data_IF_703631956156
#
_entry.id   IF_703631956156
#
_cell.length_a   1.000
_cell.length_b   1.000
_cell.length_c   1.000
_cell.angle_alpha   90.00
_cell.angle_beta   90.00
_cell.angle_gamma   90.00
#
_symmetry.space_group_name_H-M   'P 1'
#
loop_
_entity.id
_entity.type
_entity.pdbx_description
1 polymer ?
#
# COMPACT_ATOMS: atom_id res chain seq x y z
N UNK A 1 12.15 28.19 -4.29
CA UNK A 1 11.08 27.62 -4.09
C UNK A 1 9.71 28.38 -3.85
N UNK A 2 8.42 28.90 -4.26
CA UNK A 2 7.55 28.97 -4.03
C UNK A 2 6.74 28.71 -2.25
N UNK A 3 6.63 29.21 -1.34
CA UNK A 3 6.14 29.08 -0.37
C UNK A 3 4.66 28.46 -0.74
N UNK A 4 4.86 27.12 -0.04
CA UNK A 4 4.01 26.06 0.05
C UNK A 4 2.83 26.44 0.55
N UNK A 5 1.33 27.15 -0.13
CA UNK A 5 0.13 27.47 0.59
C UNK A 5 0.24 26.47 1.88
N UNK A 6 -0.71 27.00 3.06
CA UNK A 6 -0.40 26.30 4.12
C UNK A 6 -1.82 25.04 3.95
N UNK A 7 -1.64 23.88 3.74
CA UNK A 7 -2.80 23.00 3.52
C UNK A 7 -4.31 23.54 4.14
N UNK A 8 -5.25 23.66 3.38
CA UNK A 8 -6.88 23.75 3.80
C UNK A 8 -6.93 22.48 4.73
N UNK A 9 -7.47 22.64 5.70
CA UNK A 9 -8.39 21.96 6.46
C UNK A 9 -9.02 20.97 5.73
N UNK A 10 -9.51 20.73 4.72
CA UNK A 10 -10.48 20.15 3.95
C UNK A 10 -9.29 18.87 3.13
N UNK A 11 -8.52 19.28 2.67
CA UNK A 11 -7.08 18.89 2.24
C UNK A 11 -6.75 17.59 3.48
N UNK A 12 -6.14 17.86 4.51
CA UNK A 12 -6.30 17.45 5.81
C UNK A 12 -6.86 16.68 5.79
N UNK A 13 -8.48 16.53 6.39
CA UNK A 13 -9.27 15.35 6.29
C UNK A 13 -9.28 14.66 5.19
N UNK A 14 -9.29 15.04 4.09
CA UNK A 14 -9.03 13.89 2.66
C UNK A 14 -8.00 12.81 3.20
N UNK A 15 -7.08 13.90 3.34
CA UNK A 15 -5.60 12.96 3.55
C UNK A 15 -5.78 11.68 4.33
N UNK A 16 -6.18 12.34 5.61
CA UNK A 16 -6.16 11.33 6.64
C UNK A 16 -7.53 9.83 6.46
N UNK A 17 -8.43 10.53 5.64
CA UNK A 17 -9.61 9.62 5.54
C UNK A 17 -8.72 8.59 4.25
N UNK A 18 -8.08 9.43 3.44
CA UNK A 18 -7.73 8.28 2.21
C UNK A 18 -6.46 7.29 2.65
N UNK A 19 -5.80 8.08 4.23
CA UNK A 19 -4.69 7.22 4.27
C UNK A 19 -5.42 5.55 5.26
N UNK A 20 -6.76 6.52 6.41
CA UNK A 20 -7.37 5.24 7.19
C UNK A 20 -7.76 4.23 6.66
N UNK A 21 -8.22 4.75 4.88
CA UNK A 21 -8.92 3.60 4.07
C UNK A 21 -7.72 2.88 3.31
N UNK A 22 -6.33 3.28 2.73
CA UNK A 22 -5.28 2.39 2.86
C UNK A 22 -4.88 1.73 4.00
N UNK A 23 -5.07 1.71 4.81
CA UNK A 23 -4.56 1.39 6.21
C UNK A 23 -5.29 -0.12 6.71
N UNK A 24 -6.44 0.31 6.47
CA UNK A 24 -7.72 -0.81 6.56
C UNK A 24 -7.48 -1.68 5.49
N UNK A 25 -7.11 -1.10 4.61
CA UNK A 25 -6.98 -1.94 3.20
C UNK A 25 -5.98 -3.11 3.42
N UNK A 26 -5.00 -2.54 4.00
CA UNK A 26 -3.86 -3.35 4.26
C UNK A 26 -3.73 -3.89 5.35
N UNK A 27 -4.55 -4.26 6.57
CA UNK A 27 -5.09 -5.10 7.57
C UNK A 27 -5.70 -6.39 6.96
N UNK A 28 -6.55 -5.80 5.93
CA UNK A 28 -7.51 -6.66 5.10
C UNK A 28 -6.88 -7.84 4.84
N UNK A 29 -5.94 -7.21 3.75
CA UNK A 29 -5.17 -8.04 2.87
C UNK A 29 -4.02 -8.81 3.86
N UNK A 30 -3.80 -8.39 5.04
CA UNK A 30 -3.44 -9.32 6.56
C UNK A 30 -4.18 -10.42 6.77
N UNK A 31 -5.38 -10.09 7.19
CA UNK A 31 -6.39 -10.92 7.29
C UNK A 31 -6.78 -12.43 6.36
N UNK A 32 -6.48 -11.67 5.09
CA UNK A 32 -7.09 -12.76 3.96
C UNK A 32 -5.90 -13.75 3.73
N UNK A 33 -4.31 -13.22 4.06
CA UNK A 33 -3.45 -13.99 3.71
C UNK A 33 -3.40 -15.08 3.68
N UNK A 34 -3.82 -15.34 4.81
CA UNK A 34 -3.76 -16.97 5.15
C UNK A 34 -4.97 -17.84 4.30
N UNK A 35 -6.19 -16.59 4.33
CA UNK A 35 -6.87 -17.48 3.48
C UNK A 35 -6.28 -17.87 1.98
N UNK A 36 -5.92 -16.93 1.09
CA UNK A 36 -6.04 -17.09 0.25
C UNK A 36 -4.29 -18.39 -0.24
N UNK A 37 -3.67 -18.43 0.95
CA UNK A 37 -2.54 -19.42 0.76
C UNK A 37 -3.43 -20.83 0.92
N UNK A 38 -4.48 -21.12 1.32
CA UNK A 38 -5.54 -22.05 1.55
C UNK A 38 -5.65 -22.07 -0.01
N UNK A 39 -6.86 -21.43 -0.32
CA UNK A 39 -6.94 -21.50 -1.68
C UNK A 39 -6.38 -20.93 -2.93
N UNK A 40 -5.21 -20.64 -2.55
CA UNK A 40 -4.18 -20.93 -4.22
C UNK A 40 -2.96 -21.66 -3.95
N UNK A 41 -3.24 -22.88 -4.48
CA UNK A 41 -2.11 -24.03 -5.00
C UNK A 41 -1.02 -24.28 -3.83
N UNK A 42 -1.17 -25.34 -3.11
CA UNK A 42 0.61 -25.79 -2.71
C UNK A 42 1.49 -24.94 -2.98
N UNK A 43 1.78 -23.90 -2.21
CA UNK A 43 2.45 -22.73 -2.22
C UNK A 43 3.51 -23.24 -0.87
N UNK A 44 4.89 -23.60 -0.96
CA UNK A 44 5.58 -24.10 0.13
C UNK A 44 5.31 -22.57 1.30
N UNK A 45 4.95 -23.02 2.29
CA UNK A 45 4.32 -22.10 3.64
C UNK A 45 5.01 -21.15 3.20
N UNK A 46 6.42 -21.10 3.35
CA UNK A 46 7.12 -19.86 3.65
C UNK A 46 7.35 -19.16 2.52
N UNK A 47 7.57 -19.44 1.20
CA UNK A 47 7.06 -18.45 -0.05
C UNK A 47 6.00 -17.56 -0.26
N UNK A 48 4.87 -18.23 0.25
CA UNK A 48 3.74 -17.10 0.35
C UNK A 48 3.74 -15.47 1.62
N UNK A 49 4.27 -16.54 2.39
CA UNK A 49 4.24 -15.83 4.05
C UNK A 49 5.30 -14.40 3.26
N UNK A 50 6.68 -14.79 2.93
CA UNK A 50 7.79 -14.15 2.74
C UNK A 50 7.00 -12.81 1.63
N UNK A 51 6.38 -13.32 0.65
CA UNK A 51 5.95 -12.28 -0.43
C UNK A 51 4.71 -11.39 -0.05
N UNK A 52 3.85 -11.72 1.00
CA UNK A 52 2.44 -11.37 1.73
C UNK A 52 3.39 -10.45 2.68
N UNK A 53 4.77 -10.46 3.42
CA UNK A 53 5.71 -9.67 4.52
C UNK A 53 6.09 -8.36 3.71
N UNK A 54 6.60 -8.92 2.24
CA UNK A 54 7.19 -7.48 1.59
C UNK A 54 6.59 -6.83 1.02
N UNK A 55 4.59 -7.61 0.72
CA UNK A 55 4.21 -5.98 0.20
C UNK A 55 2.94 -5.45 0.95
N UNK A 56 3.41 -5.90 2.55
CA UNK A 56 3.17 -5.05 3.52
C UNK A 56 4.00 -4.20 4.31
N UNK A 57 5.09 -4.17 4.06
CA UNK A 57 6.33 -3.99 4.59
C UNK A 57 6.52 -2.54 3.24
N UNK A 58 6.29 -2.91 2.10
CA UNK A 58 6.45 -2.17 1.49
C UNK A 58 5.48 -1.01 1.12
N UNK A 59 3.97 -1.56 1.20
CA UNK A 59 3.47 -0.77 1.32
C UNK A 59 3.05 0.41 2.73
N UNK A 60 3.25 -0.58 3.56
CA UNK A 60 3.65 0.11 4.96
C UNK A 60 4.68 1.41 5.37
N UNK A 61 5.77 1.18 4.09
CA UNK A 61 7.12 2.09 4.22
C UNK A 61 6.55 3.37 3.03
N UNK A 62 5.51 2.85 2.35
CA UNK A 62 5.28 4.20 1.38
C UNK A 62 3.63 4.89 2.28
N UNK A 63 3.31 4.31 2.60
CA UNK A 63 2.22 5.10 3.56
C UNK A 63 3.13 6.04 5.00
N UNK A 64 4.10 5.56 5.55
CA UNK A 64 4.77 5.83 6.15
C UNK A 64 5.61 7.24 5.66
N UNK A 65 6.26 7.03 4.16
CA UNK A 65 6.67 8.07 3.90
C UNK A 65 5.54 9.25 3.38
N UNK A 66 4.81 9.01 2.63
CA UNK A 66 3.52 9.99 2.42
C UNK A 66 3.43 10.51 3.46
N UNK A 67 2.98 9.93 5.04
CA UNK A 67 2.63 10.42 6.03
C UNK A 67 3.63 11.73 6.73
N UNK A 68 5.35 11.50 6.39
CA UNK A 68 6.34 12.08 6.73
C UNK A 68 6.33 13.48 5.37
N UNK A 69 6.04 13.33 4.45
CA UNK A 69 5.94 13.97 3.12
C UNK A 69 4.98 15.26 3.54
N UNK A 70 3.80 14.30 4.10
CA UNK A 70 2.83 15.39 4.32
C UNK A 70 2.72 16.56 5.54
N UNK A 71 3.49 15.97 6.20
CA UNK A 71 4.19 16.43 7.63
C UNK A 71 4.83 17.83 7.57
N UNK A 72 6.00 17.26 6.42
CA UNK A 72 7.39 17.91 6.07
C UNK A 72 6.58 19.50 5.48
N UNK A 73 5.16 18.90 4.87
CA UNK A 73 5.27 20.11 3.66
C UNK A 73 6.22 20.12 2.27
N UNK A 74 6.63 18.69 2.03
CA UNK A 74 7.60 18.57 1.17
C UNK A 74 6.74 18.34 -0.35
N UNK A 75 5.76 18.53 -0.28
CA UNK A 75 4.92 17.86 -2.10
C UNK A 75 3.95 18.74 -2.08
N UNK A 76 3.20 19.14 -3.10
CA UNK A 76 1.62 19.50 -3.34
C UNK A 76 0.86 18.54 -2.82
N UNK A 77 -0.32 18.82 -2.20
CA UNK A 77 -1.29 18.18 -1.94
C UNK A 77 -2.08 16.88 -2.63
N UNK A 78 -2.28 17.68 -4.34
CA UNK A 78 -3.03 17.21 -5.02
C UNK A 78 -1.92 15.95 -5.53
N UNK A 79 -0.60 15.60 -5.68
CA UNK A 79 0.59 15.09 -5.53
C UNK A 79 0.35 13.57 -4.69
N UNK A 80 0.23 14.35 -3.43
CA UNK A 80 0.20 13.21 -2.18
C UNK A 80 -0.96 12.18 -2.18
N UNK A 81 -2.06 13.12 -2.89
CA UNK A 81 -3.18 12.11 -2.56
C UNK A 81 -3.24 11.11 -4.05
N UNK A 82 -3.08 11.70 -5.30
CA UNK A 82 -2.73 11.02 -6.08
C UNK A 82 -1.97 9.96 -5.67
N UNK A 83 -0.56 10.02 -5.36
CA UNK A 83 0.31 8.72 -5.07
C UNK A 83 -0.38 7.92 -4.33
N UNK A 84 -1.06 8.26 -3.34
CA UNK A 84 -1.86 7.28 -2.19
C UNK A 84 -2.92 6.75 -2.81
N UNK A 85 -3.77 7.53 -3.64
CA UNK A 85 -4.66 6.50 -4.46
C UNK A 85 -4.04 5.32 -5.48
N UNK A 86 -2.90 5.74 -6.05
CA UNK A 86 -2.34 5.21 -7.14
C UNK A 86 -1.25 3.64 -6.36
N UNK A 87 -1.13 4.01 -5.28
CA UNK A 87 -0.67 2.79 -4.24
C UNK A 87 -1.52 2.09 -4.21
N UNK A 88 -3.13 2.54 -3.28
CA UNK A 88 -3.74 2.08 -2.91
C UNK A 88 -4.74 1.08 -3.77
N UNK A 89 -4.61 1.64 -5.45
CA UNK A 89 -5.52 0.57 -6.30
C UNK A 89 -4.24 -0.45 -6.98
N UNK A 90 -3.30 0.14 -7.10
CA UNK A 90 -1.87 -0.58 -7.48
C UNK A 90 -1.59 -1.64 -7.44
N UNK A 91 -1.39 -1.83 -6.01
CA UNK A 91 -0.55 -2.67 -5.30
C UNK A 91 -1.75 -4.07 -5.06
N UNK A 92 -3.08 -4.06 -5.10
CA UNK A 92 -3.51 -5.47 -5.17
C UNK A 92 -2.72 -6.45 -6.21
N UNK A 93 -3.32 -5.55 -6.99
CA UNK A 93 -2.72 -6.10 -8.30
C UNK A 93 -1.35 -6.66 -8.42
N UNK A 94 -0.35 -5.90 -8.30
CA UNK A 94 1.02 -6.46 -7.83
C UNK A 94 1.50 -7.35 -6.96
N UNK A 95 0.40 -7.50 -5.97
CA UNK A 95 0.84 -8.64 -4.82
C UNK A 95 0.05 -9.75 -5.55
N UNK A 96 -1.13 -9.50 -6.35
CA UNK A 96 -1.33 -11.41 -7.13
C UNK A 96 -0.77 -11.30 -7.81
N UNK A 97 -1.04 -10.21 -8.92
CA UNK A 97 0.06 -10.88 -10.32
C UNK A 97 1.49 -11.26 -10.06
N UNK A 98 2.36 -10.46 -9.04
CA UNK A 98 3.52 -10.76 -8.39
C UNK A 98 3.75 -12.05 -8.05
N UNK A 99 2.70 -12.37 -6.70
CA UNK A 99 2.46 -13.94 -6.34
C UNK A 99 2.44 -14.97 -7.68
N UNK A 100 1.31 -14.29 -9.12
CA UNK A 100 1.38 -15.09 -9.74
C UNK A 100 2.50 -15.91 -10.79
N UNK A 101 2.89 -14.67 -10.98
CA UNK A 101 4.22 -14.62 -11.45
C UNK A 101 5.46 -15.46 -10.87
N UNK A 102 5.84 -15.23 -9.48
CA UNK A 102 6.56 -16.02 -8.72
C UNK A 102 6.26 -17.14 -8.87
N UNK A 103 5.27 -17.78 -8.67
CA UNK A 103 4.47 -19.62 -8.92
C UNK A 103 4.93 -20.31 -10.49
N UNK A 104 5.01 -19.41 -11.33
CA UNK A 104 4.99 -19.73 -12.84
C UNK A 104 6.83 -19.70 -12.94
N UNK A 105 7.93 -19.45 -12.27
CA UNK A 105 8.79 -19.21 -12.14
C UNK A 105 9.55 -20.74 -11.48
N UNK A 106 8.86 -20.85 -10.46
CA UNK A 106 9.27 -22.24 -9.69
C UNK A 106 8.56 -23.67 -10.12
N UNK A 107 7.27 -24.11 -11.46
CA UNK A 107 7.14 -24.55 -11.72
C UNK A 107 8.03 -25.04 -13.19
#
# INVERSE_FOLDING_TARGET
MPPLEPYSIATKIAFWFLWLICAAFLLLVVRMAPMLNIAFWSMPKGGAILWFSLVILGQGGILFKLTKQFLCRTLAASLLINRLALTTFALPFVAVGGCSLFMMSLS
#
